data_IF_352660225173
#
_entry.id   IF_352660225173
#
_cell.length_a   1.000
_cell.length_b   1.000
_cell.length_c   1.000
_cell.angle_alpha   90.00
_cell.angle_beta   90.00
_cell.angle_gamma   90.00
#
_symmetry.space_group_name_H-M   'P 1'
#
loop_
_entity.id
_entity.type
_entity.pdbx_description
1 polymer ?
#
# COMPACT_ATOMS: atom_id res chain seq x y z
N UNK A 1 19.37 16.73 60.05
CA UNK A 1 20.46 17.89 59.90
C UNK A 1 21.10 16.92 58.96
N UNK A 2 21.12 17.11 57.34
CA UNK A 2 21.96 18.54 56.89
C UNK A 2 23.42 18.14 56.56
N UNK A 3 23.71 17.52 55.53
CA UNK A 3 24.53 18.26 54.12
C UNK A 3 25.73 18.04 54.60
N UNK A 4 26.94 17.57 53.77
CA UNK A 4 27.44 18.54 52.73
C UNK A 4 28.27 17.07 51.42
N UNK A 5 28.84 18.00 50.30
CA UNK A 5 29.40 17.44 49.01
C UNK A 5 30.70 17.33 49.18
N UNK A 6 31.54 17.15 48.36
CA UNK A 6 32.70 16.33 47.82
C UNK A 6 33.66 17.84 47.13
N UNK A 7 34.17 17.83 46.47
CA UNK A 7 35.58 16.92 45.72
C UNK A 7 37.13 17.46 46.57
N UNK A 8 37.83 16.19 45.93
CA UNK A 8 39.41 16.65 45.32
C UNK A 8 39.90 16.18 43.78
N UNK A 9 40.06 16.56 43.24
CA UNK A 9 41.18 16.57 41.82
C UNK A 9 42.57 16.80 42.34
N UNK A 10 43.65 16.74 42.28
CA UNK A 10 45.14 16.67 41.72
C UNK A 10 45.98 15.82 41.32
N UNK A 11 46.44 16.27 40.27
CA UNK A 11 47.07 16.03 39.26
C UNK A 11 48.16 15.60 39.35
N UNK A 12 48.77 14.53 38.99
CA UNK A 12 50.41 14.69 39.22
C UNK A 12 50.90 13.98 38.12
N UNK A 13 51.52 14.58 37.10
CA UNK A 13 52.72 13.87 35.85
C UNK A 13 54.07 13.90 36.59
N UNK A 14 54.43 13.06 36.00
CA UNK A 14 55.77 13.27 36.09
C UNK A 14 56.58 11.93 35.01
N UNK A 15 56.25 12.37 33.57
CA UNK A 15 57.00 11.54 32.34
C UNK A 15 58.56 11.54 32.37
N UNK A 16 58.95 10.45 32.30
CA UNK A 16 60.19 10.38 31.68
C UNK A 16 61.20 9.31 31.82
N UNK A 17 61.86 8.35 31.29
CA UNK A 17 61.28 8.23 30.05
C UNK A 17 62.52 6.59 30.04
N UNK A 18 61.93 5.72 29.22
CA UNK A 18 62.76 4.89 28.35
C UNK A 18 64.06 3.89 28.91
N UNK A 19 64.20 2.42 29.57
CA UNK A 19 64.74 1.52 28.84
C UNK A 19 64.34 0.21 29.59
N UNK A 20 64.18 -0.43 29.12
CA UNK A 20 64.34 -2.26 29.67
C UNK A 20 63.01 -2.14 30.93
N UNK A 21 62.18 -3.13 30.51
CA UNK A 21 62.18 -4.79 30.26
C UNK A 21 60.38 -4.31 29.73
N UNK A 22 60.34 -4.90 28.52
CA UNK A 22 59.24 -5.38 27.60
C UNK A 22 58.31 -4.81 28.09
N UNK A 23 57.53 -3.65 26.96
CA UNK A 23 56.80 -3.99 26.35
C UNK A 23 55.58 -5.28 25.98
N UNK A 24 55.14 -5.64 26.94
CA UNK A 24 54.37 -6.33 26.99
C UNK A 24 53.06 -6.35 26.08
N UNK A 25 52.86 -5.64 24.60
CA UNK A 25 51.80 -5.72 24.16
C UNK A 25 50.73 -7.09 24.22
N UNK A 26 50.47 -6.93 25.33
CA UNK A 26 49.26 -8.17 25.49
C UNK A 26 48.27 -7.75 24.85
N UNK A 27 48.21 -7.67 23.32
CA UNK A 27 46.96 -8.72 22.55
C UNK A 27 46.15 -9.58 23.20
N UNK A 28 45.43 -8.91 24.13
CA UNK A 28 44.77 -10.07 24.92
C UNK A 28 43.47 -10.10 24.40
N UNK A 29 43.22 -11.47 23.43
CA UNK A 29 41.69 -11.92 22.70
C UNK A 29 41.03 -12.69 23.83
N UNK A 30 40.38 -12.30 24.63
CA UNK A 30 38.94 -12.68 25.55
C UNK A 30 38.02 -13.39 24.59
N UNK A 31 38.18 -14.85 24.86
CA UNK A 31 36.95 -15.58 23.85
C UNK A 31 36.82 -16.69 25.43
N UNK A 32 35.22 -16.23 25.57
CA UNK A 32 34.03 -16.50 26.89
C UNK A 32 33.48 -17.54 26.38
N UNK A 33 33.30 -19.08 26.38
CA UNK A 33 31.83 -19.97 26.21
C UNK A 33 31.29 -20.21 27.35
N UNK A 34 29.69 -19.85 27.17
CA UNK A 34 29.18 -19.95 28.93
C UNK A 34 28.28 -20.58 28.61
N UNK A 35 27.50 -22.17 28.71
CA UNK A 35 26.80 -22.40 28.88
C UNK A 35 25.90 -22.47 30.08
N UNK A 36 24.26 -22.30 29.85
CA UNK A 36 23.27 -21.91 30.62
C UNK A 36 21.89 -22.88 30.80
N UNK A 37 22.15 -24.07 31.83
CA UNK A 37 20.53 -24.79 31.52
C UNK A 37 20.16 -24.82 32.86
N UNK A 38 18.38 -24.34 32.63
CA UNK A 38 17.78 -24.02 33.33
C UNK A 38 17.29 -25.82 34.25
N UNK A 39 17.18 -26.27 35.13
CA UNK A 39 16.95 -27.15 36.15
C UNK A 39 15.44 -27.49 36.24
N UNK A 40 14.71 -26.14 36.54
CA UNK A 40 13.48 -26.30 36.99
C UNK A 40 12.87 -24.69 36.69
N UNK A 41 11.83 -24.73 36.28
CA UNK A 41 11.41 -23.25 35.96
C UNK A 41 9.43 -23.39 35.87
N UNK A 42 8.91 -24.28 36.75
CA UNK A 42 7.48 -24.41 37.00
C UNK A 42 6.54 -24.15 35.85
N UNK A 43 6.94 -25.41 34.56
CA UNK A 43 6.27 -25.33 33.48
C UNK A 43 6.02 -24.06 32.55
N UNK A 44 6.81 -22.90 32.68
CA UNK A 44 7.13 -21.59 32.03
C UNK A 44 7.36 -22.26 30.99
N UNK A 45 8.35 -23.18 30.44
CA UNK A 45 8.74 -23.65 28.92
C UNK A 45 7.64 -24.21 28.07
N UNK A 46 6.77 -25.01 29.11
CA UNK A 46 5.42 -25.70 28.53
C UNK A 46 4.22 -24.48 28.10
N UNK A 47 3.84 -23.72 29.12
CA UNK A 47 3.03 -22.69 28.43
C UNK A 47 3.71 -22.02 27.62
N UNK A 48 4.71 -21.10 27.14
CA UNK A 48 5.16 -20.70 26.60
C UNK A 48 5.35 -21.39 24.99
N UNK A 49 5.74 -22.82 24.74
CA UNK A 49 5.54 -23.45 23.56
C UNK A 49 3.99 -23.52 22.87
N UNK A 50 2.88 -23.95 24.30
CA UNK A 50 1.71 -23.85 23.61
C UNK A 50 1.40 -22.45 22.95
N UNK A 51 1.23 -21.28 24.12
CA UNK A 51 1.30 -19.69 23.63
C UNK A 51 2.12 -19.39 22.21
N UNK A 52 3.09 -20.08 21.89
CA UNK A 52 4.29 -20.20 20.84
C UNK A 52 3.10 -20.52 19.20
N UNK A 53 2.32 -21.95 19.59
CA UNK A 53 1.65 -22.68 18.82
C UNK A 53 0.33 -22.13 18.49
N UNK A 54 -0.30 -21.99 19.80
CA UNK A 54 -1.39 -20.90 19.11
C UNK A 54 -1.28 -19.32 18.61
N UNK A 55 -0.52 -18.95 18.66
CA UNK A 55 0.16 -17.89 17.80
C UNK A 55 0.40 -17.94 16.37
N UNK A 56 1.29 -18.98 16.32
CA UNK A 56 1.00 -20.01 14.72
C UNK A 56 0.26 -20.27 14.04
N UNK A 57 -1.06 -20.70 14.66
CA UNK A 57 -2.83 -20.98 14.24
C UNK A 57 -3.06 -19.75 14.25
N UNK A 58 -3.24 -18.80 14.48
CA UNK A 58 -3.79 -17.82 14.89
C UNK A 58 -2.86 -16.73 13.79
N UNK A 59 -1.97 -16.85 12.89
CA UNK A 59 -1.25 -16.61 11.62
C UNK A 59 -1.83 -17.35 10.75
N UNK A 60 -1.59 -18.76 10.71
CA UNK A 60 -2.27 -19.21 9.83
C UNK A 60 -3.86 -19.07 9.48
N UNK A 61 -4.53 -18.63 10.62
CA UNK A 61 -6.20 -18.27 10.32
C UNK A 61 -6.28 -16.69 9.61
N UNK A 62 -5.42 -15.89 9.96
CA UNK A 62 -5.26 -14.87 9.36
C UNK A 62 -4.83 -14.72 8.05
N UNK A 63 -3.67 -15.87 7.63
CA UNK A 63 -2.87 -15.63 6.13
C UNK A 63 -4.82 -16.27 5.21
N UNK A 64 -5.13 -17.51 5.77
CA UNK A 64 -6.48 -17.95 5.05
C UNK A 64 -7.50 -16.35 4.64
N UNK A 65 -7.72 -15.51 6.31
CA UNK A 65 -8.83 -15.22 5.86
C UNK A 65 -8.25 -13.59 4.95
N UNK A 66 -6.94 -13.40 4.91
CA UNK A 66 -6.39 -12.64 3.96
C UNK A 66 -6.80 -12.95 2.47
N UNK A 67 -6.19 -14.39 2.40
CA UNK A 67 -6.44 -14.84 0.62
C UNK A 67 -7.78 -14.60 0.68
N UNK A 68 -8.45 -15.06 1.07
CA UNK A 68 -10.48 -15.23 0.87
C UNK A 68 -11.09 -13.54 0.30
N UNK A 69 -10.16 -12.98 1.46
CA UNK A 69 -10.09 -11.29 1.27
C UNK A 69 -9.91 -10.89 0.06
N UNK A 70 -8.70 -10.94 -0.60
CA UNK A 70 -8.25 -10.76 -1.76
C UNK A 70 -8.79 -11.40 -2.94
N UNK A 71 -9.12 -12.69 -2.68
CA UNK A 71 -10.15 -13.36 -3.63
C UNK A 71 -11.49 -12.34 -4.00
N UNK A 72 -12.18 -12.40 -2.79
CA UNK A 72 -13.60 -11.51 -2.81
C UNK A 72 -13.38 -10.21 -3.59
N UNK A 73 -12.48 -9.46 -3.44
CA UNK A 73 -12.02 -8.00 -3.60
C UNK A 73 -12.03 -8.23 -4.96
N UNK A 74 -11.11 -9.62 -5.54
CA UNK A 74 -10.53 -9.68 -7.07
C UNK A 74 -12.18 -10.09 -8.04
N UNK A 75 -12.40 -10.81 -7.64
CA UNK A 75 -14.39 -11.22 -8.20
C UNK A 75 -15.54 -9.24 -8.50
N UNK A 76 -15.15 -9.01 -7.06
CA UNK A 76 -15.64 -8.04 -6.96
C UNK A 76 -15.62 -7.04 -7.93
N UNK A 77 -14.25 -6.77 -8.12
CA UNK A 77 -13.33 -5.59 -9.71
C UNK A 77 -13.26 -6.41 -10.77
N UNK A 78 -13.57 -7.41 -10.70
CA UNK A 78 -13.79 -7.92 -12.50
C UNK A 78 -15.34 -7.53 -12.82
N UNK A 79 -16.26 -8.19 -11.28
CA UNK A 79 -17.53 -7.71 -12.01
C UNK A 79 -17.77 -6.05 -12.72
N UNK A 80 -17.32 -4.99 -11.55
CA UNK A 80 -17.42 -3.79 -11.54
C UNK A 80 -16.92 -3.23 -12.95
N UNK A 81 -15.64 -4.07 -13.51
CA UNK A 81 -14.86 -3.38 -14.22
C UNK A 81 -15.97 -4.36 -15.81
N UNK A 82 -16.98 -4.97 -15.74
CA UNK A 82 -17.66 -5.42 -16.89
C UNK A 82 -18.59 -4.64 -16.83
N UNK A 83 -19.63 -4.43 -15.53
CA UNK A 83 -20.36 -3.02 -15.68
C UNK A 83 -20.07 -1.69 -16.22
N UNK A 84 -18.84 -1.36 -16.08
CA UNK A 84 -18.47 -0.01 -16.58
C UNK A 84 -18.08 -0.28 -18.50
N UNK A 85 -17.29 -1.44 -18.67
CA UNK A 85 -17.54 -1.85 -20.06
C UNK A 85 -19.03 -1.67 -20.73
N UNK A 86 -20.05 -2.65 -20.17
CA UNK A 86 -21.11 -2.08 -20.52
C UNK A 86 -22.25 -1.13 -20.40
N UNK A 87 -21.85 -0.52 -19.48
CA UNK A 87 -22.14 1.10 -19.65
C UNK A 87 -21.14 1.89 -20.57
N UNK A 88 -20.12 1.95 -20.86
CA UNK A 88 -19.48 2.84 -21.92
C UNK A 88 -20.29 2.11 -23.62
N UNK A 89 -20.44 1.07 -23.71
CA UNK A 89 -20.71 0.51 -24.90
C UNK A 89 -22.46 1.10 -25.42
N UNK A 90 -22.90 0.99 -23.71
CA UNK A 90 -24.03 2.37 -24.19
C UNK A 90 -24.65 3.56 -24.47
N UNK A 91 -23.18 4.25 -24.12
CA UNK A 91 -22.98 5.59 -23.71
C UNK A 91 -22.73 5.80 -25.27
N UNK A 92 -21.69 4.91 -26.48
CA UNK A 92 -21.16 5.25 -27.35
C UNK A 92 -22.03 4.98 -28.49
N UNK A 93 -23.40 3.72 -28.12
CA UNK A 93 -24.55 3.64 -28.97
C UNK A 93 -25.56 5.71 -28.46
N UNK A 94 -25.57 5.50 -27.64
CA UNK A 94 -26.37 6.94 -27.31
C UNK A 94 -25.74 8.52 -28.27
N UNK A 95 -24.59 8.19 -27.99
CA UNK A 95 -23.95 9.40 -28.85
C UNK A 95 -24.37 9.84 -30.00
N UNK A 96 -24.43 8.64 -30.56
CA UNK A 96 -25.35 8.69 -32.11
C UNK A 96 -26.22 9.74 -31.75
N UNK A 97 -27.38 9.65 -31.30
CA UNK A 97 -28.62 10.26 -30.85
C UNK A 97 -28.29 11.28 -30.76
N UNK A 98 -27.37 11.91 -29.88
CA UNK A 98 -27.02 13.01 -29.73
C UNK A 98 -26.14 14.26 -30.83
N UNK A 99 -25.84 13.46 -31.34
CA UNK A 99 -24.91 13.90 -33.02
C UNK A 99 -25.66 14.35 -34.13
N UNK A 100 -27.00 13.10 -34.08
CA UNK A 100 -27.62 13.54 -34.81
C UNK A 100 -28.69 14.29 -34.07
N UNK A 101 -28.81 14.60 -33.93
CA UNK A 101 -29.98 15.47 -32.63
C UNK A 101 -28.64 16.86 -33.11
N UNK A 102 -27.52 17.14 -32.70
CA UNK A 102 -26.77 18.17 -33.34
C UNK A 102 -27.02 19.11 -34.95
N UNK A 103 -26.86 17.71 -35.54
CA UNK A 103 -26.74 18.23 -37.25
C UNK A 103 -28.08 18.50 -37.53
N UNK A 104 -29.37 17.82 -37.20
CA UNK A 104 -30.51 18.52 -37.61
C UNK A 104 -30.67 19.79 -36.91
N UNK A 105 -30.09 20.26 -35.80
CA UNK A 105 -30.25 21.78 -35.50
C UNK A 105 -29.64 22.70 -35.73
N UNK A 106 -28.69 22.51 -35.84
CA UNK A 106 -27.62 22.85 -36.90
C UNK A 106 -28.10 23.15 -38.62
N UNK A 107 -28.32 22.47 -38.87
CA UNK A 107 -29.50 22.35 -40.32
C UNK A 107 -30.29 23.43 -40.37
N UNK A 108 -31.05 23.32 -39.37
CA UNK A 108 -32.56 24.30 -38.90
C UNK A 108 -32.05 25.63 -38.71
N UNK A 109 -30.69 25.32 -38.14
CA UNK A 109 -29.82 26.96 -37.70
C UNK A 109 -29.57 27.48 -38.28
N UNK A 110 -29.12 27.48 -40.06
CA UNK A 110 -28.69 27.60 -41.61
C UNK A 110 -30.13 28.00 -42.10
N UNK A 111 -31.22 27.59 -41.73
CA UNK A 111 -32.44 27.91 -42.98
C UNK A 111 -32.67 28.79 -41.72
N UNK A 112 -32.65 29.43 -40.65
CA UNK A 112 -33.63 30.37 -40.16
C UNK A 112 -34.54 29.76 -39.50
N UNK A 113 -34.42 28.25 -39.24
CA UNK A 113 -35.64 27.90 -38.42
C UNK A 113 -35.83 27.78 -37.16
N UNK A 114 -34.60 27.90 -36.38
CA UNK A 114 -34.07 27.69 -34.52
C UNK A 114 -32.91 28.39 -34.47
N UNK A 115 -33.39 29.00 -33.25
CA UNK A 115 -32.13 30.22 -32.59
C UNK A 115 -30.97 29.42 -32.14
N UNK A 116 -30.22 30.71 -31.92
CA UNK A 116 -28.69 30.31 -31.56
C UNK A 116 -28.55 29.63 -30.45
N UNK A 117 -29.52 29.74 -29.48
CA UNK A 117 -29.55 28.91 -27.95
C UNK A 117 -30.28 27.86 -28.08
N UNK A 118 -31.25 27.65 -29.41
CA UNK A 118 -31.25 25.89 -29.63
C UNK A 118 -29.82 25.48 -30.28
N UNK A 119 -29.24 25.73 -30.92
CA UNK A 119 -27.96 25.42 -31.30
C UNK A 119 -26.98 25.21 -30.53
N UNK A 120 -26.69 25.81 -29.00
CA UNK A 120 -26.25 25.62 -28.35
C UNK A 120 -26.61 24.76 -27.23
N UNK A 121 -27.89 24.64 -27.06
CA UNK A 121 -28.58 23.33 -26.49
C UNK A 121 -27.85 21.71 -26.71
N UNK A 122 -27.91 21.36 -28.05
CA UNK A 122 -28.22 20.97 -29.23
C UNK A 122 -26.76 20.70 -29.10
N UNK A 123 -25.50 21.39 -28.89
CA UNK A 123 -24.14 20.98 -28.71
C UNK A 123 -23.62 20.86 -27.51
N UNK A 124 -24.02 21.16 -26.37
CA UNK A 124 -23.72 21.19 -24.83
C UNK A 124 -24.45 19.95 -24.46
N UNK A 125 -25.69 19.01 -25.32
CA UNK A 125 -25.95 18.16 -24.55
C UNK A 125 -24.90 16.82 -25.64
N UNK A 126 -25.06 17.27 -26.76
CA UNK A 126 -23.25 16.10 -27.57
C UNK A 126 -21.91 16.33 -26.82
N UNK A 127 -21.19 17.20 -25.90
CA UNK A 127 -20.24 17.44 -25.41
C UNK A 127 -20.44 17.13 -24.10
N UNK A 128 -21.78 16.98 -23.39
CA UNK A 128 -22.01 16.30 -22.17
C UNK A 128 -22.02 14.62 -22.35
N UNK A 129 -22.30 14.49 -23.85
CA UNK A 129 -22.31 12.90 -23.72
C UNK A 129 -20.86 12.88 -23.97
N UNK A 130 -19.81 13.30 -24.94
CA UNK A 130 -18.37 12.95 -25.07
C UNK A 130 -17.54 12.83 -23.58
N UNK A 131 -18.48 13.77 -22.86
CA UNK A 131 -17.39 14.20 -21.70
C UNK A 131 -17.76 12.57 -20.58
N UNK A 132 -19.22 12.20 -20.61
CA UNK A 132 -19.44 11.05 -20.05
C UNK A 132 -18.43 9.48 -20.28
N UNK A 133 -18.79 9.97 -21.67
CA UNK A 133 -18.16 8.58 -22.62
C UNK A 133 -16.34 8.59 -21.96
N UNK A 134 -15.71 10.11 -21.89
CA UNK A 134 -14.60 9.81 -21.31
C UNK A 134 -14.06 9.55 -20.20
N UNK A 135 -14.88 9.82 -19.01
CA UNK A 135 -14.84 9.73 -17.69
C UNK A 135 -15.30 8.33 -17.56
N UNK A 136 -16.25 7.44 -18.54
CA UNK A 136 -16.40 5.96 -18.27
C UNK A 136 -14.98 5.45 -18.84
N UNK A 137 -14.19 5.54 -19.51
CA UNK A 137 -12.94 5.35 -20.39
C UNK A 137 -11.80 5.48 -18.77
N UNK A 138 -11.74 6.56 -18.58
CA UNK A 138 -10.85 6.68 -17.42
C UNK A 138 -11.20 5.58 -15.88
N UNK A 139 -12.70 5.57 -16.02
CA UNK A 139 -12.91 4.74 -14.59
C UNK A 139 -12.49 3.44 -14.75
N UNK A 140 -12.83 2.75 -16.52
CA UNK A 140 -12.46 1.79 -16.97
C UNK A 140 -10.42 1.36 -16.54
N UNK A 141 -9.82 1.87 -16.94
CA UNK A 141 -8.40 2.21 -17.17
C UNK A 141 -8.07 2.23 -15.30
N UNK A 142 -8.54 2.99 -14.59
CA UNK A 142 -8.78 2.46 -13.07
C UNK A 142 -8.83 1.15 -12.35
N UNK A 143 -10.43 0.60 -12.98
CA UNK A 143 -10.88 -0.20 -12.30
C UNK A 143 -9.43 -1.34 -13.13
N UNK A 144 -9.12 -1.54 -14.10
CA UNK A 144 -8.35 -2.42 -14.46
C UNK A 144 -6.87 -2.55 -14.08
N UNK A 145 -6.45 -1.44 -14.19
CA UNK A 145 -4.93 -1.46 -13.26
C UNK A 145 -5.26 -1.79 -11.59
N UNK A 146 -6.39 -1.60 -10.67
CA UNK A 146 -6.70 -2.15 -9.49
C UNK A 146 -6.47 -3.82 -9.39
N UNK A 147 -7.23 -4.04 -10.57
CA UNK A 147 -7.12 -5.49 -10.54
C UNK A 147 -5.62 -6.67 -11.33
N UNK A 148 -4.85 -5.73 -12.01
CA UNK A 148 -3.87 -6.10 -11.73
C UNK A 148 -3.04 -5.83 -10.71
N UNK A 149 -2.91 -4.61 -9.90
CA UNK A 149 -2.59 -4.99 -8.52
C UNK A 149 -3.28 -5.78 -7.80
N UNK A 150 -4.11 -6.24 -7.85
CA UNK A 150 -5.11 -7.86 -7.02
C UNK A 150 -4.23 -8.94 -7.54
N UNK A 151 -4.37 -8.84 -8.71
CA UNK A 151 -3.78 -10.21 -9.22
C UNK A 151 -1.98 -10.23 -9.02
N UNK A 152 -1.40 -9.53 -9.07
CA UNK A 152 -0.07 -8.96 -8.81
C UNK A 152 0.55 -9.22 -7.40
N UNK A 153 -0.50 -9.02 -6.06
CA UNK A 153 -0.58 -9.43 -5.12
C UNK A 153 -1.00 -10.52 -4.50
N UNK A 154 -1.97 -11.54 -5.31
CA UNK A 154 -2.37 -12.95 -5.16
C UNK A 154 -0.85 -13.90 -5.55
N UNK A 155 -0.78 -13.09 -6.59
CA UNK A 155 0.65 -14.15 -7.15
C UNK A 155 2.29 -14.06 -6.22
N UNK A 156 2.31 -12.77 -5.63
CA UNK A 156 3.55 -12.72 -5.18
C UNK A 156 3.43 -12.94 -3.27
N UNK A 157 2.34 -13.31 -3.07
CA UNK A 157 1.79 -14.04 -1.97
C UNK A 157 2.26 -15.45 -1.73
N UNK A 158 2.26 -16.02 -3.12
CA UNK A 158 2.34 -17.31 -2.94
C UNK A 158 3.82 -17.91 -2.93
N UNK A 159 4.78 -17.43 -2.82
CA UNK A 159 6.27 -17.01 -2.83
C UNK A 159 7.13 -16.68 -1.43
#
# INVERSE_FOLDING_TARGET
MAESRQPTNGYFNQENDLQQLAEIETLGYTVGIGLRYNLFNGDRTGRRIQGARLNQEISQFQKQQSEDRLLAEAVKQQNNLTLLQDQLKRKEENIKTFKESYVRTEERFYNGKVTSLDLRDAQNALLNAEIMINNLKADIMRSSLHLEALKGKLIGQNN
#
